data_IF_192227744915
#
_entry.id   IF_192227744915
#
_cell.length_a   1.000
_cell.length_b   1.000
_cell.length_c   1.000
_cell.angle_alpha   90.00
_cell.angle_beta   90.00
_cell.angle_gamma   90.00
#
_symmetry.space_group_name_H-M   'P 1'
#
loop_
_entity.id
_entity.type
_entity.pdbx_description
1 polymer ?
#
# COMPACT_ATOMS: atom_id res chain seq x y z
N UNK A 1 -0.46 -2.64 26.68
CA UNK A 1 -1.28 -2.70 25.24
C UNK A 1 -0.29 -2.70 23.99
N UNK A 2 -1.81 -3.95 23.29
CA UNK A 2 -0.82 -4.05 21.99
C UNK A 2 -0.59 -3.37 20.82
N UNK A 3 0.68 -2.49 20.75
CA UNK A 3 0.87 -1.74 20.03
C UNK A 3 0.54 -2.02 18.29
N UNK A 4 0.48 -3.10 18.12
CA UNK A 4 -0.39 -3.56 16.68
C UNK A 4 -1.67 -3.03 16.78
N UNK A 5 -2.48 -2.95 17.29
CA UNK A 5 -4.22 -2.47 17.84
C UNK A 5 -3.91 -1.02 17.46
N UNK A 6 -3.01 -0.35 17.44
CA UNK A 6 -3.11 0.75 17.29
C UNK A 6 -2.84 0.92 15.70
N UNK A 7 -2.47 0.66 14.84
CA UNK A 7 -2.58 0.48 13.65
C UNK A 7 -3.70 -0.33 12.80
N UNK A 8 -4.17 -0.74 13.34
CA UNK A 8 -5.72 -1.64 13.21
C UNK A 8 -7.12 -1.10 13.49
N UNK A 9 -7.81 -0.25 12.93
CA UNK A 9 -9.25 0.29 12.84
C UNK A 9 -10.01 -0.65 13.48
N UNK A 10 -11.00 0.12 14.39
CA UNK A 10 -12.25 -1.03 15.55
C UNK A 10 -13.50 -0.87 14.27
N UNK A 11 -13.57 0.31 13.53
CA UNK A 11 -14.34 0.62 12.98
C UNK A 11 -14.52 0.58 11.36
N UNK A 12 -13.36 -0.30 10.65
CA UNK A 12 -13.18 -0.97 9.43
C UNK A 12 -13.17 -2.46 9.76
N UNK A 13 -14.08 -2.24 8.76
CA UNK A 13 -14.52 -4.12 9.16
C UNK A 13 -13.17 -5.13 8.32
N UNK A 14 -12.72 -4.82 7.49
CA UNK A 14 -11.28 -5.11 6.85
C UNK A 14 -10.35 -5.63 7.29
N UNK A 15 -10.41 -4.76 9.19
CA UNK A 15 -9.37 -5.65 10.06
C UNK A 15 -9.84 -5.94 10.82
N UNK A 16 -11.64 -6.51 11.09
CA UNK A 16 -11.70 -7.40 12.15
C UNK A 16 -10.94 -8.84 12.52
N UNK A 17 -10.64 -9.47 10.89
CA UNK A 17 -10.19 -10.47 11.30
C UNK A 17 -8.68 -10.77 12.15
N UNK A 18 -7.96 -9.76 10.82
CA UNK A 18 -6.69 -9.47 11.64
C UNK A 18 -7.25 -9.15 13.22
N UNK A 19 -7.39 -8.52 14.12
CA UNK A 19 -7.81 -7.80 14.87
C UNK A 19 -8.01 -9.04 15.96
N UNK A 20 -9.13 -9.76 15.27
CA UNK A 20 -8.90 -11.28 16.04
C UNK A 20 -7.76 -12.10 16.11
N UNK A 21 -7.02 -12.73 15.13
CA UNK A 21 -6.09 -13.36 15.06
C UNK A 21 -4.99 -12.54 16.18
N UNK A 22 -4.50 -11.60 15.93
CA UNK A 22 -3.49 -10.98 16.96
C UNK A 22 -3.97 -11.24 18.24
N UNK A 23 -5.29 -11.23 18.53
CA UNK A 23 -5.24 -11.84 20.33
C UNK A 23 -5.39 -12.60 20.58
N UNK A 24 -5.90 -13.52 19.76
CA UNK A 24 -5.72 -15.05 19.75
C UNK A 24 -4.53 -15.87 19.37
N UNK A 25 -3.40 -15.14 18.43
CA UNK A 25 -2.63 -16.05 18.64
C UNK A 25 -1.38 -15.65 19.26
N UNK A 26 -0.47 -16.36 19.30
CA UNK A 26 1.05 -15.96 20.35
C UNK A 26 2.06 -15.57 19.00
N UNK A 27 3.13 -15.51 19.99
CA UNK A 27 4.57 -14.90 19.21
C UNK A 27 5.24 -16.45 19.13
N UNK A 28 5.14 -17.00 17.52
CA UNK A 28 6.13 -18.17 17.05
C UNK A 28 7.72 -18.62 17.26
N UNK A 29 7.86 -16.78 17.08
CA UNK A 29 9.34 -16.87 16.86
C UNK A 29 9.86 -15.16 16.34
N UNK A 30 11.37 -15.16 15.86
CA UNK A 30 11.82 -14.38 14.97
C UNK A 30 11.72 -14.78 13.79
N UNK A 31 11.06 -13.49 12.75
CA UNK A 31 10.97 -13.99 11.27
C UNK A 31 12.80 -13.86 10.46
N UNK A 32 12.50 -13.92 9.48
CA UNK A 32 13.86 -13.60 8.24
C UNK A 32 14.49 -12.41 8.69
N UNK A 33 14.31 -11.50 8.94
CA UNK A 33 14.51 -10.28 9.04
C UNK A 33 15.62 -10.01 10.52
N UNK A 34 15.30 -11.68 11.27
CA UNK A 34 16.62 -10.85 12.82
C UNK A 34 15.00 -10.31 13.86
N UNK A 35 15.60 -9.92 14.69
CA UNK A 35 15.33 -8.78 15.88
C UNK A 35 14.62 -7.75 15.64
N UNK A 36 13.39 -7.75 16.00
CA UNK A 36 12.04 -6.81 15.82
C UNK A 36 11.11 -7.59 14.15
N UNK A 37 11.50 -8.47 13.88
CA UNK A 37 10.93 -9.35 13.08
C UNK A 37 10.47 -10.44 13.39
N UNK A 38 8.74 -10.56 13.70
CA UNK A 38 8.06 -12.25 14.02
C UNK A 38 7.28 -12.47 13.30
N UNK A 39 6.91 -14.06 13.99
CA UNK A 39 5.33 -14.66 13.53
C UNK A 39 4.43 -14.58 14.51
N UNK A 40 2.96 -14.23 14.06
CA UNK A 40 2.00 -14.89 15.04
C UNK A 40 1.20 -15.91 14.51
N UNK A 41 1.08 -17.21 15.56
CA UNK A 41 0.18 -17.91 15.59
C UNK A 41 -0.51 -18.81 16.20
N UNK A 42 -0.70 -20.48 15.56
CA UNK A 42 -1.44 -20.99 17.08
C UNK A 42 -0.01 -21.76 17.76
N UNK A 43 -0.35 -22.54 18.79
CA UNK A 43 0.66 -22.93 19.39
C UNK A 43 1.11 -24.30 18.82
N UNK A 44 2.37 -24.33 18.31
CA UNK A 44 3.05 -25.97 17.85
C UNK A 44 3.22 -25.60 16.53
N UNK A 45 2.75 -24.04 15.90
CA UNK A 45 3.02 -24.05 14.54
C UNK A 45 4.51 -23.65 14.04
N UNK A 46 4.78 -24.06 13.03
CA UNK A 46 6.27 -24.22 12.88
C UNK A 46 6.74 -22.67 11.95
N UNK A 47 7.78 -22.40 11.73
CA UNK A 47 7.95 -20.80 10.92
C UNK A 47 8.57 -21.20 10.12
N UNK A 48 8.09 -21.34 8.56
CA UNK A 48 8.77 -21.67 7.67
C UNK A 48 9.44 -20.49 6.81
N UNK A 49 10.79 -20.04 7.18
CA UNK A 49 11.47 -19.15 6.44
C UNK A 49 12.07 -19.38 4.93
N UNK A 50 11.46 -20.39 4.28
CA UNK A 50 11.33 -20.25 2.86
C UNK A 50 10.34 -20.00 2.30
N UNK A 51 9.19 -19.93 2.71
CA UNK A 51 8.38 -19.16 1.93
C UNK A 51 8.59 -17.48 1.98
N UNK A 52 8.67 -16.90 0.66
CA UNK A 52 8.74 -15.28 0.86
C UNK A 52 7.68 -14.82 1.79
N UNK A 53 7.75 -13.63 2.60
CA UNK A 53 6.59 -12.86 3.47
C UNK A 53 5.64 -12.32 2.41
N UNK A 54 4.49 -12.50 2.95
CA UNK A 54 3.36 -11.85 2.31
C UNK A 54 3.61 -10.42 2.28
N UNK A 55 2.46 -9.67 1.31
CA UNK A 55 2.62 -8.21 1.44
C UNK A 55 2.61 -7.50 2.41
N UNK A 56 3.04 -6.46 2.13
CA UNK A 56 2.90 -5.40 4.38
C UNK A 56 1.12 -5.23 3.77
N UNK A 57 0.21 -5.57 5.16
CA UNK A 57 -1.32 -5.02 4.83
C UNK A 57 -1.25 -3.57 5.41
N UNK A 58 -0.47 -3.11 6.26
CA UNK A 58 -0.38 -1.55 6.81
C UNK A 58 0.98 -1.40 7.57
N UNK A 59 1.73 -0.18 7.65
CA UNK A 59 2.63 0.20 8.66
C UNK A 59 2.03 1.70 8.99
N UNK A 60 2.74 2.04 10.29
CA UNK A 60 3.15 3.32 10.96
C UNK A 60 3.57 3.44 11.99
N UNK A 61 3.75 4.80 11.89
CA UNK A 61 4.82 5.60 13.29
C UNK A 61 3.94 5.50 14.30
N UNK A 62 4.03 4.80 15.91
CA UNK A 62 3.57 5.03 17.07
C UNK A 62 4.40 5.58 17.75
N UNK A 63 4.77 6.96 18.05
CA UNK A 63 5.16 8.02 19.11
C UNK A 63 4.28 7.97 20.53
N UNK A 64 5.65 7.50 21.43
CA UNK A 64 4.92 7.40 22.68
C UNK A 64 6.22 8.50 23.71
N UNK A 65 5.53 8.86 24.80
CA UNK A 65 6.50 9.51 25.83
C UNK A 65 7.64 9.15 26.53
N UNK A 66 8.01 7.76 25.52
CA UNK A 66 9.16 7.39 26.06
C UNK A 66 10.25 6.63 24.82
N UNK A 67 9.27 6.45 23.82
CA UNK A 67 9.99 6.00 22.63
C UNK A 67 9.16 6.10 21.15
N UNK A 68 9.50 6.33 20.15
CA UNK A 68 9.13 6.27 18.64
C UNK A 68 9.14 4.71 18.19
N UNK A 69 8.17 4.20 17.48
CA UNK A 69 7.83 2.60 17.16
C UNK A 69 7.29 2.89 15.73
N UNK A 70 8.57 2.17 14.56
CA UNK A 70 8.22 1.89 13.77
C UNK A 70 7.58 0.41 13.49
N UNK A 71 6.30 0.74 13.19
CA UNK A 71 5.46 -1.16 12.70
C UNK A 71 4.65 -1.76 11.54
N UNK A 72 5.00 -2.55 11.34
CA UNK A 72 4.67 -2.88 10.04
C UNK A 72 3.55 -4.67 10.41
N UNK A 73 2.88 -4.69 9.70
CA UNK A 73 2.13 -5.87 9.76
C UNK A 73 1.44 -6.22 8.38
N UNK A 74 2.07 -7.47 7.68
CA UNK A 74 2.10 -8.33 6.71
C UNK A 74 0.52 -8.83 6.71
N UNK A 75 0.18 -9.09 5.11
CA UNK A 75 -1.23 -9.88 5.20
C UNK A 75 -1.14 -11.52 6.18
N UNK A 76 -2.08 -12.41 6.13
CA UNK A 76 -2.35 -13.09 6.29
C UNK A 76 -1.70 -14.16 5.35
N UNK A 77 -0.46 -15.12 5.86
CA UNK A 77 -0.49 -16.05 4.86
C UNK A 77 0.13 -17.65 5.69
N UNK A 78 -0.81 -18.66 5.33
CA UNK A 78 -0.68 -20.25 5.74
C UNK A 78 -0.92 -19.77 7.74
N UNK A 79 -2.45 -18.72 7.76
CA UNK A 79 -2.97 -18.84 8.73
C UNK A 79 -1.87 -18.51 9.98
N UNK A 80 -0.80 -17.43 9.37
CA UNK A 80 0.41 -16.94 10.57
C UNK A 80 -0.17 -15.43 10.11
N UNK A 81 0.40 -14.33 10.64
CA UNK A 81 1.05 -12.78 10.74
C UNK A 81 2.09 -12.16 10.84
N UNK A 82 3.18 -12.54 9.76
CA UNK A 82 4.32 -11.62 10.26
C UNK A 82 4.19 -10.15 10.01
N UNK A 83 4.84 -9.83 11.28
CA UNK A 83 5.04 -8.26 11.49
C UNK A 83 6.65 -7.95 12.09
N UNK A 84 6.63 -6.20 12.32
CA UNK A 84 8.16 -6.39 12.45
C UNK A 84 7.30 -4.61 13.75
N UNK A 85 8.58 -4.62 14.38
CA UNK A 85 8.02 -3.69 15.31
C UNK A 85 9.55 -2.94 16.15
N UNK A 86 10.00 -1.88 15.63
CA UNK A 86 11.42 -1.28 15.72
C UNK A 86 11.80 -0.24 16.59
N UNK A 87 11.58 0.22 17.56
CA UNK A 87 12.53 -0.96 18.89
C UNK A 87 12.02 -1.94 19.49
N UNK A 88 12.23 -3.17 19.87
CA UNK A 88 11.46 -3.85 20.51
C UNK A 88 10.89 -2.78 22.10
N UNK A 89 9.48 -3.21 22.02
CA UNK A 89 8.68 -2.04 23.33
C UNK A 89 9.78 -3.87 24.56
N UNK A 90 9.73 -2.85 25.66
CA UNK A 90 9.94 -3.45 26.71
C UNK A 90 8.78 -3.74 27.55
N UNK A 91 8.62 -5.13 27.91
CA UNK A 91 7.35 -5.37 28.74
C UNK A 91 7.17 -5.03 29.90
N UNK A 92 7.89 -4.59 30.60
CA UNK A 92 8.07 -3.22 31.94
C UNK A 92 7.40 -2.03 31.97
N UNK A 93 7.89 -1.33 30.56
CA UNK A 93 7.64 0.03 30.14
C UNK A 93 5.89 -0.35 30.25
N UNK A 94 5.17 1.18 30.68
CA UNK A 94 3.94 1.24 30.37
C UNK A 94 4.28 2.38 29.56
N UNK A 95 4.04 2.34 28.04
CA UNK A 95 3.63 3.56 27.19
C UNK A 95 2.47 4.45 26.99
N UNK A 96 2.29 5.55 26.89
CA UNK A 96 1.40 7.09 27.19
C UNK A 96 1.53 7.18 25.39
N UNK A 97 0.75 6.72 25.00
CA UNK A 97 0.80 7.31 23.25
C UNK A 97 0.43 8.89 23.24
N UNK A 98 1.33 9.50 22.29
CA UNK A 98 1.05 10.56 21.76
C UNK A 98 0.55 11.24 20.38
N UNK A 99 1.10 10.16 19.58
CA UNK A 99 0.46 10.18 18.36
C UNK A 99 0.89 9.22 17.11
N UNK A 100 -0.31 8.23 16.46
CA UNK A 100 0.01 7.52 15.22
C UNK A 100 -0.14 7.83 14.35
N UNK A 101 0.79 7.09 13.50
CA UNK A 101 0.87 8.54 11.98
C UNK A 101 0.88 6.57 10.97
N UNK A 102 -0.38 6.54 10.37
CA UNK A 102 -0.55 5.47 9.89
C UNK A 102 -1.92 5.38 8.67
N UNK A 103 -1.78 5.11 7.48
CA UNK A 103 -2.09 4.62 6.56
C UNK A 103 -4.09 4.46 6.96
N UNK A 104 -4.08 3.59 7.56
CA UNK A 104 -4.81 2.46 8.42
C UNK A 104 -6.86 3.21 8.02
N UNK A 105 -6.79 4.36 9.09
CA UNK A 105 -7.87 5.38 9.07
C UNK A 105 -8.00 6.32 8.03
N UNK A 106 -7.12 6.28 7.15
CA UNK A 106 -7.39 7.22 6.03
C UNK A 106 -8.99 6.86 4.98
N UNK A 107 -9.50 7.88 4.97
CA UNK A 107 -10.29 8.04 3.79
C UNK A 107 -10.33 9.04 2.67
N UNK A 108 -10.84 8.63 1.63
CA UNK A 108 -11.07 9.38 0.28
C UNK A 108 -11.61 10.74 1.06
N UNK A 109 -11.03 11.75 0.37
CA UNK A 109 -11.42 13.52 0.80
C UNK A 109 -10.23 13.80 1.93
N UNK A 110 -9.86 13.30 2.82
CA UNK A 110 -8.48 13.53 3.89
C UNK A 110 -7.72 14.00 3.20
N UNK A 111 -6.75 14.90 3.90
CA UNK A 111 -5.59 14.62 3.76
C UNK A 111 -4.64 13.35 4.15
N UNK A 112 -3.13 12.79 3.92
CA UNK A 112 -3.03 12.10 4.46
C UNK A 112 -2.39 12.11 5.85
N UNK A 113 -2.14 11.23 6.51
CA UNK A 113 -1.92 10.53 7.55
C UNK A 113 -0.81 11.83 8.77
N UNK A 114 0.07 12.24 7.47
CA UNK A 114 1.15 13.45 7.83
C UNK A 114 0.69 14.89 7.55
N UNK A 115 -0.55 14.92 7.14
CA UNK A 115 -1.57 16.52 6.80
C UNK A 115 -1.51 16.87 5.14
N UNK A 116 -0.48 16.11 4.68
CA UNK A 116 0.06 16.56 2.90
C UNK A 116 -1.25 16.47 2.00
N UNK A 117 -2.01 17.24 1.23
CA UNK A 117 -2.83 16.62 -0.16
C UNK A 117 -2.14 15.32 -0.78
N UNK A 118 -3.63 14.78 -0.86
CA UNK A 118 -3.33 13.58 -1.54
C UNK A 118 -4.36 13.37 -2.57
N UNK A 119 -3.42 12.93 -4.14
CA UNK A 119 -4.22 12.86 -5.32
C UNK A 119 -5.02 11.73 -5.40
N UNK A 120 -5.98 11.47 -6.05
CA UNK A 120 -6.61 10.50 -6.17
C UNK A 120 -7.30 10.16 -7.26
N UNK A 121 -6.92 8.88 -7.64
CA UNK A 121 -7.59 8.30 -8.99
C UNK A 121 -8.75 7.03 -8.94
N UNK A 122 -9.65 7.03 -9.46
CA UNK A 122 -10.52 5.96 -9.44
C UNK A 122 -10.60 4.67 -9.92
N UNK A 123 -10.40 3.47 -9.24
CA UNK A 123 -10.57 2.61 -9.94
C UNK A 123 -11.85 1.55 -10.07
N UNK A 124 -12.00 0.94 -10.69
CA UNK A 124 -13.30 0.41 -10.69
C UNK A 124 -14.48 1.00 -10.35
N UNK A 125 -15.09 1.83 -10.93
CA UNK A 125 -16.19 2.73 -10.41
C UNK A 125 -16.40 2.91 -8.85
N UNK A 126 -15.50 3.49 -8.30
CA UNK A 126 -14.96 3.89 -7.09
C UNK A 126 -14.92 3.02 -6.34
N UNK A 127 -14.96 1.96 -6.20
CA UNK A 127 -14.56 0.64 -5.49
C UNK A 127 -13.53 0.70 -4.76
N UNK A 128 -12.33 0.81 -5.88
CA UNK A 128 -10.87 0.79 -5.46
C UNK A 128 -10.74 2.52 -6.05
N UNK A 129 -9.76 2.70 -4.68
CA UNK A 129 -8.96 4.85 -4.95
C UNK A 129 -7.63 4.50 -4.75
N UNK A 130 -7.07 4.54 -5.66
CA UNK A 130 -5.21 5.01 -5.99
C UNK A 130 -5.44 6.45 -5.28
N UNK A 131 -4.45 6.37 -3.91
CA UNK A 131 -4.57 7.48 -3.43
C UNK A 131 -2.74 7.97 -3.49
N UNK A 132 -2.07 8.77 -3.67
CA UNK A 132 -0.77 9.44 -3.70
C UNK A 132 -0.68 10.46 -3.44
N UNK A 133 0.45 10.71 -2.05
CA UNK A 133 0.35 11.65 -1.33
C UNK A 133 1.89 12.22 -1.89
N UNK A 134 2.13 13.51 -2.87
CA UNK A 134 3.02 13.47 -3.04
C UNK A 134 4.43 13.99 -2.09
N UNK A 135 4.01 14.83 -1.35
CA UNK A 135 5.14 15.30 -0.22
C UNK A 135 5.52 14.58 0.68
N UNK A 136 4.75 13.28 0.70
CA UNK A 136 5.34 12.14 1.68
C UNK A 136 5.73 11.42 1.05
N UNK A 137 5.97 10.86 -0.53
CA UNK A 137 6.16 9.76 -0.90
C UNK A 137 5.87 8.10 -0.77
N UNK A 138 4.26 8.39 -0.75
CA UNK A 138 3.41 7.68 -0.46
C UNK A 138 2.09 7.15 -1.14
N UNK A 139 2.11 5.86 -1.47
CA UNK A 139 1.33 5.49 -2.59
C UNK A 139 0.56 4.56 -1.73
N UNK A 140 -0.92 4.17 -2.17
CA UNK A 140 -1.88 3.35 -1.50
C UNK A 140 -2.68 3.20 -2.43
N UNK A 141 -4.18 1.73 -1.62
CA UNK A 141 -5.20 1.61 -2.06
C UNK A 141 -5.85 1.59 -1.29
N UNK A 142 -7.10 1.75 -1.52
CA UNK A 142 -8.28 1.97 -0.84
C UNK A 142 -9.09 1.10 -1.21
N UNK A 143 -9.84 0.11 -0.38
CA UNK A 143 -10.67 -0.97 -0.63
C UNK A 143 -12.11 -0.33 -0.42
N UNK A 144 -13.24 0.03 -1.40
CA UNK A 144 -14.66 0.55 -0.27
C UNK A 144 -15.14 -0.34 0.70
N UNK A 145 -14.86 -1.30 0.01
CA UNK A 145 -16.14 -2.70 0.65
C UNK A 145 -15.14 -3.15 2.03
N UNK A 146 -13.73 -3.25 1.72
CA UNK A 146 -13.39 -3.36 3.48
C UNK A 146 -12.99 -1.89 4.55
N UNK A 147 -12.59 -1.35 3.53
CA UNK A 147 -12.29 0.40 4.18
C UNK A 147 -10.71 0.34 4.32
N UNK A 148 -9.95 -1.15 4.00
CA UNK A 148 -8.54 -1.10 4.13
C UNK A 148 -7.62 -0.16 3.02
N UNK A 149 -6.25 0.49 3.79
CA UNK A 149 -5.63 0.83 2.87
C UNK A 149 -4.36 -0.03 2.86
N UNK A 150 -4.10 -0.49 1.19
CA UNK A 150 -2.99 -1.23 0.72
C UNK A 150 -1.60 0.14 0.87
N UNK A 151 -0.96 -0.33 0.75
CA UNK A 151 0.66 0.20 0.63
C UNK A 151 1.14 -0.28 -0.52
N UNK A 152 1.50 0.48 -1.24
CA UNK A 152 2.11 0.29 -2.55
C UNK A 152 3.36 0.64 -2.57
N UNK A 153 4.41 -0.19 -2.78
CA UNK A 153 5.51 0.65 -2.50
C UNK A 153 5.77 1.36 -4.16
N UNK A 154 6.42 2.26 -3.67
CA UNK A 154 6.69 3.42 -4.69
C UNK A 154 7.69 2.66 -5.77
N UNK A 155 8.74 2.04 -6.12
CA UNK A 155 9.60 1.78 -6.70
C UNK A 155 8.91 0.81 -7.39
N UNK A 156 8.26 -0.53 -7.29
CA UNK A 156 7.27 -1.28 -7.70
C UNK A 156 6.51 -0.63 -8.83
N UNK A 157 5.66 0.84 -8.66
CA UNK A 157 4.41 1.35 -9.28
C UNK A 157 5.37 2.19 -10.33
N UNK A 158 6.59 3.19 -9.70
CA UNK A 158 7.03 4.00 -11.06
C UNK A 158 7.71 3.16 -11.60
N UNK A 159 8.52 1.86 -12.13
CA UNK A 159 9.01 1.02 -12.19
C UNK A 159 7.85 0.66 -13.65
N UNK A 160 6.50 0.16 -12.99
CA UNK A 160 5.44 0.20 -14.54
C UNK A 160 4.89 0.88 -15.15
N UNK A 161 4.69 2.83 -14.64
CA UNK A 161 4.84 4.03 -15.11
C UNK A 161 6.07 4.06 -16.36
N UNK A 162 7.27 3.47 -15.98
CA UNK A 162 8.36 4.08 -16.86
C UNK A 162 8.51 3.25 -18.12
N UNK A 163 8.05 2.01 -17.72
CA UNK A 163 7.70 0.69 -18.87
C UNK A 163 7.10 0.88 -19.65
N UNK A 164 5.27 1.87 -19.33
CA UNK A 164 4.07 2.77 -20.16
C UNK A 164 5.34 3.61 -21.34
N UNK A 165 6.06 4.38 -20.69
CA UNK A 165 6.56 5.68 -21.87
C UNK A 165 7.77 5.00 -22.50
N UNK A 166 8.26 3.36 -22.19
CA UNK A 166 9.02 3.12 -23.17
C UNK A 166 10.41 3.89 -22.66
N UNK A 167 10.64 4.08 -21.45
CA UNK A 167 11.72 4.79 -20.88
C UNK A 167 12.59 3.81 -20.17
N UNK A 168 13.54 3.22 -20.97
CA UNK A 168 14.65 1.92 -20.21
C UNK A 168 15.60 2.87 -19.61
N UNK A 169 16.54 4.02 -19.36
CA UNK A 169 17.31 4.45 -18.86
C UNK A 169 17.58 4.43 -17.62
N UNK A 170 18.73 3.60 -17.14
CA UNK A 170 19.00 2.89 -15.58
C UNK A 170 19.16 4.07 -14.70
N UNK A 171 19.50 5.64 -15.45
CA UNK A 171 19.39 6.23 -14.35
C UNK A 171 17.78 7.07 -13.88
N UNK A 172 16.92 6.40 -14.48
CA UNK A 172 15.34 6.61 -13.96
C UNK A 172 15.03 5.96 -12.48
N UNK A 173 15.88 4.46 -13.28
CA UNK A 173 15.00 3.33 -12.27
C UNK A 173 15.89 3.02 -10.33
N UNK A 174 17.35 4.47 -10.34
CA UNK A 174 18.00 4.66 -9.49
C UNK A 174 17.20 5.27 -8.26
N UNK A 175 16.18 6.46 -8.89
CA UNK A 175 15.12 7.43 -7.92
C UNK A 175 14.02 7.09 -8.02
N UNK A 176 13.26 6.51 -7.29
CA UNK A 176 11.93 5.79 -7.53
C UNK A 176 11.00 7.45 -7.10
N UNK A 177 11.61 7.95 -6.20
CA UNK A 177 10.84 9.30 -5.29
C UNK A 177 10.56 10.23 -6.49
N UNK A 178 11.30 10.36 -8.04
CA UNK A 178 11.40 11.27 -8.61
C UNK A 178 10.16 11.42 -9.47
N UNK A 179 9.01 9.98 -9.14
CA UNK A 179 7.39 10.07 -9.51
C UNK A 179 6.64 11.01 -9.10
N UNK A 180 7.37 11.67 -7.57
CA UNK A 180 6.36 12.49 -7.51
C UNK A 180 6.73 13.97 -7.73
N UNK A 181 8.24 13.88 -8.02
CA UNK A 181 8.12 15.62 -8.51
C UNK A 181 7.87 15.57 -9.73
N UNK A 182 7.39 14.27 -10.80
CA UNK A 182 7.24 14.48 -11.87
C UNK A 182 5.69 14.36 -12.33
N UNK A 183 4.84 13.43 -11.17
CA UNK A 183 3.61 13.41 -11.24
C UNK A 183 2.68 13.87 -12.09
N UNK A 184 2.71 15.37 -11.78
CA UNK A 184 1.88 16.25 -13.42
C UNK A 184 2.07 16.05 -14.33
N UNK A 185 3.60 15.11 -14.76
CA UNK A 185 3.59 14.98 -16.30
C UNK A 185 3.03 14.23 -16.91
N UNK A 186 2.57 12.45 -15.62
CA UNK A 186 1.22 11.72 -16.38
C UNK A 186 -0.18 12.21 -16.57
N UNK A 187 -0.80 11.49 -17.16
CA UNK A 187 -1.83 11.13 -17.61
C UNK A 187 -2.62 10.25 -16.34
N UNK A 188 -3.89 10.67 -16.07
CA UNK A 188 -4.31 9.96 -15.41
C UNK A 188 -4.83 8.53 -15.74
N UNK A 189 -4.88 8.51 -16.64
CA UNK A 189 -5.29 7.37 -17.55
C UNK A 189 -4.01 6.68 -17.97
N UNK A 190 -2.75 6.73 -17.81
CA UNK A 190 -1.03 6.20 -17.96
C UNK A 190 -1.24 6.26 -16.39
N UNK A 191 -1.36 6.94 -15.03
CA UNK A 191 -1.85 6.64 -14.12
C UNK A 191 -2.15 5.13 -13.55
N UNK A 192 -3.26 5.15 -13.60
CA UNK A 192 -4.62 4.12 -14.02
C UNK A 192 -3.92 2.80 -14.64
N UNK A 193 -3.54 3.21 -15.68
CA UNK A 193 -2.78 1.91 -16.35
C UNK A 193 -1.63 1.10 -15.57
N UNK A 194 -0.62 2.13 -15.57
CA UNK A 194 0.82 1.80 -14.53
C UNK A 194 0.32 0.64 -13.25
N UNK A 195 -1.03 1.01 -12.59
CA UNK A 195 -1.67 0.36 -11.18
C UNK A 195 -1.69 -0.67 -11.76
N UNK A 196 -2.65 -0.99 -12.43
CA UNK A 196 -3.18 -1.79 -13.27
C UNK A 196 -2.06 -3.23 -13.73
N UNK A 197 -1.32 -2.90 -14.14
CA UNK A 197 -0.10 -3.33 -14.76
C UNK A 197 0.69 -3.72 -13.49
N UNK A 198 0.51 -3.06 -12.32
CA UNK A 198 1.43 -3.14 -11.64
C UNK A 198 0.49 -4.73 -10.31
N UNK A 199 -0.45 -4.59 -10.84
CA UNK A 199 -1.23 -5.32 -9.82
C UNK A 199 -1.63 -7.11 -10.67
N UNK A 200 -1.32 -6.82 -11.94
CA UNK A 200 -1.38 -7.67 -13.06
C UNK A 200 -0.05 -8.81 -12.78
N UNK A 201 1.19 -7.97 -12.45
CA UNK A 201 2.62 -9.14 -12.02
C UNK A 201 2.56 -9.22 -10.55
N UNK A 202 1.90 -8.21 -9.70
CA UNK A 202 2.55 -8.76 -7.95
C UNK A 202 0.98 -9.86 -7.72
N UNK A 203 0.20 -9.47 -8.40
CA UNK A 203 -1.35 -10.63 -8.18
C UNK A 203 -1.83 -10.55 -6.62
N UNK A 204 -1.75 -9.02 -6.15
CA UNK A 204 -2.11 -8.80 -5.25
C UNK A 204 -4.05 -8.41 -5.25
N UNK A 205 -4.18 -8.28 -6.22
CA UNK A 205 -5.60 -7.60 -6.65
C UNK A 205 -5.95 -7.97 -8.48
N UNK A 206 -6.95 -8.66 -8.22
CA UNK A 206 -7.51 -9.02 -9.64
C UNK A 206 -8.21 -7.92 -10.34
N UNK A 207 -7.64 -7.37 -11.06
CA UNK A 207 -8.45 -6.51 -12.30
C UNK A 207 -8.42 -6.62 -13.58
N UNK A 208 -8.23 -7.72 -13.95
CA UNK A 208 -8.10 -7.86 -15.44
C UNK A 208 -9.08 -7.41 -16.40
N UNK A 209 -10.46 -7.67 -16.11
CA UNK A 209 -11.64 -7.09 -16.52
C UNK A 209 -11.01 -5.68 -17.01
N UNK A 210 -10.49 -4.56 -16.09
CA UNK A 210 -10.01 -2.98 -16.44
C UNK A 210 -9.57 -3.04 -17.43
N UNK A 211 -8.16 -4.03 -17.25
CA UNK A 211 -7.37 -3.92 -18.22
C UNK A 211 -7.79 -4.05 -19.49
N UNK A 212 -8.42 -5.52 -19.80
CA UNK A 212 -8.93 -5.57 -21.06
C UNK A 212 -10.01 -4.16 -22.13
N UNK A 213 -10.98 -3.90 -20.76
CA UNK A 213 -11.20 -2.66 -20.96
C UNK A 213 -10.05 -1.08 -21.79
N UNK A 214 -9.75 -1.14 -21.45
CA UNK A 214 -8.45 -0.17 -21.15
C UNK A 214 -7.67 0.25 -22.18
N UNK A 215 -7.34 -1.02 -22.87
CA UNK A 215 -6.43 -1.47 -24.08
C UNK A 215 -7.55 -2.14 -25.18
N UNK A 216 -8.88 -2.44 -25.29
CA UNK A 216 -9.72 -2.10 -26.41
C UNK A 216 -10.66 -0.87 -26.43
N UNK A 217 -10.28 0.20 -25.65
CA UNK A 217 -11.00 1.53 -26.23
C UNK A 217 -10.47 2.18 -27.03
N UNK A 218 -10.79 2.23 -28.78
CA UNK A 218 -9.88 2.27 -29.52
C UNK A 218 -9.81 4.56 -29.38
N UNK A 219 -8.51 4.76 -29.36
CA UNK A 219 -8.04 5.59 -29.34
C UNK A 219 -8.39 6.46 -30.37
N UNK A 220 -9.77 7.58 -29.62
CA UNK A 220 -10.21 8.60 -30.69
C UNK A 220 -9.55 9.11 -31.62
N UNK A 221 -9.87 8.60 -32.92
CA UNK A 221 -9.38 8.38 -34.10
C UNK A 221 -9.39 10.56 -34.14
N UNK A 222 -8.13 11.25 -33.84
CA UNK A 222 -8.26 12.34 -34.47
C UNK A 222 -8.50 12.12 -35.94
N UNK A 223 -9.57 13.43 -36.33
CA UNK A 223 -10.15 13.51 -37.37
C UNK A 223 -9.25 14.26 -38.11
N UNK A 224 -8.34 13.48 -39.07
CA UNK A 224 -7.43 14.03 -39.63
C UNK A 224 -7.93 14.41 -41.28
N UNK A 225 -9.71 14.81 -41.28
CA UNK A 225 -10.27 15.18 -42.52
C UNK A 225 -11.11 16.25 -41.91
N UNK A 226 -10.50 17.61 -41.67
CA UNK A 226 -11.20 18.91 -41.50
C UNK A 226 -10.28 19.77 -42.47
N UNK A 227 -9.38 19.31 -43.12
CA UNK A 227 -8.66 20.25 -43.75
C UNK A 227 -9.07 20.39 -45.43
N UNK A 228 -10.40 20.25 -45.74
CA UNK A 228 -10.80 20.41 -47.15
C UNK A 228 -12.26 20.59 -46.66
N UNK A 229 -12.59 22.01 -46.38
CA UNK A 229 -13.78 23.00 -46.57
C UNK A 229 -13.66 24.51 -46.44
N UNK A 230 -13.14 25.03 -47.82
CA UNK A 230 -13.41 26.29 -48.16
C UNK A 230 -13.41 26.18 -49.77
N UNK A 231 -14.73 26.47 -50.30
CA UNK A 231 -14.95 27.25 -51.66
C UNK A 231 -14.26 28.50 -52.02
#
# INVERSE_FOLDING_TARGET
MNLLFLLLPENKIGYSKYRKLIRDFFVLGEGRFGEGNYFLGNVGDEIELEISSSPILTSGIVTTDKATFEISINEIQDNKIEYSISPYPDENEIYKVERVVTISDWIPGKKSPEGSKVKLFSIDGMNYILAIAPTDHKIWLYEKSSGINYPIPVSNFYNELLRLKRETRKEFYQNPNRLFDELDTFSESEIVLAFLMYCKYKRRFNFDYLIDRLLTEPKRKKSFFSFFRRK
#
